data_IF_004105789426
#
_entry.id   IF_004105789426
#
_cell.length_a   1.000
_cell.length_b   1.000
_cell.length_c   1.000
_cell.angle_alpha   90.00
_cell.angle_beta   90.00
_cell.angle_gamma   90.00
#
_symmetry.space_group_name_H-M   'P 1'
#
loop_
_entity.id
_entity.type
_entity.pdbx_description
1 polymer ?
#
# COMPACT_ATOMS: atom_id res chain seq x y z
N UNK A 1 19.34 -0.69 -4.05
CA UNK A 1 19.08 -0.50 -2.71
C UNK A 1 17.81 0.56 -2.40
N UNK A 2 17.63 1.10 -1.32
CA UNK A 2 17.54 1.92 -0.05
C UNK A 2 17.99 2.53 0.63
N UNK A 3 18.01 3.96 1.33
CA UNK A 3 18.21 4.31 2.20
C UNK A 3 17.36 3.53 3.98
N UNK A 4 18.26 2.74 4.51
CA UNK A 4 17.71 1.69 5.46
C UNK A 4 17.95 2.36 6.86
N UNK A 5 18.37 3.66 6.90
CA UNK A 5 18.55 3.90 7.73
C UNK A 5 17.82 4.90 8.25
N UNK A 6 16.91 5.67 7.18
CA UNK A 6 15.68 6.63 7.18
C UNK A 6 15.12 5.70 7.50
N UNK A 7 14.15 4.44 6.76
CA UNK A 7 13.35 3.17 6.35
C UNK A 7 13.67 2.39 7.54
N UNK A 8 14.03 2.46 8.30
CA UNK A 8 14.05 1.30 9.66
C UNK A 8 13.14 1.28 11.02
N UNK A 9 12.28 -0.01 10.64
CA UNK A 9 10.72 -0.04 11.85
C UNK A 9 11.93 -0.13 13.05
N UNK A 10 12.89 -0.80 13.72
CA UNK A 10 13.46 -0.31 14.81
C UNK A 10 14.26 0.42 15.23
N UNK A 11 13.77 1.92 14.51
CA UNK A 11 14.27 3.05 14.59
C UNK A 11 13.87 4.26 14.68
N UNK A 12 12.80 3.74 13.68
CA UNK A 12 11.77 5.33 13.63
C UNK A 12 11.27 5.59 14.18
N UNK A 13 11.31 7.25 13.63
CA UNK A 13 10.58 8.02 15.03
C UNK A 13 9.00 8.67 14.85
N UNK A 14 8.79 7.92 13.87
CA UNK A 14 7.36 8.57 13.37
C UNK A 14 6.38 7.23 13.56
N UNK A 15 6.71 6.02 14.26
CA UNK A 15 5.82 5.04 14.15
C UNK A 15 5.63 5.19 15.79
N UNK A 16 4.66 4.36 16.25
CA UNK A 16 4.24 4.42 17.11
C UNK A 16 4.81 3.11 18.20
N UNK A 17 4.65 2.34 17.48
CA UNK A 17 5.52 1.00 18.09
C UNK A 17 6.33 1.00 17.40
N UNK A 18 7.96 0.32 17.61
CA UNK A 18 9.12 0.18 16.99
C UNK A 18 9.09 -1.96 16.59
N UNK A 19 9.95 -2.08 15.57
CA UNK A 19 9.72 -3.57 15.48
C UNK A 19 10.97 -3.92 14.36
N UNK A 20 11.23 -5.04 14.54
CA UNK A 20 11.57 -6.24 14.12
C UNK A 20 10.80 -7.57 13.26
N UNK A 21 11.70 -8.03 12.60
CA UNK A 21 11.09 -9.45 11.83
C UNK A 21 10.62 -10.64 12.78
N UNK A 22 10.81 -10.35 14.29
CA UNK A 22 10.61 -11.18 15.31
C UNK A 22 9.12 -10.82 16.30
N UNK A 23 8.94 -9.74 15.92
CA UNK A 23 7.46 -8.65 16.60
C UNK A 23 6.84 -8.10 15.83
N UNK A 24 7.40 -7.92 14.23
CA UNK A 24 6.10 -7.79 13.45
C UNK A 24 5.15 -7.77 13.34
N UNK A 25 4.53 -8.85 13.50
CA UNK A 25 2.97 -8.94 13.72
C UNK A 25 2.13 -8.23 14.69
N UNK A 26 2.93 -8.45 16.04
CA UNK A 26 1.98 -7.60 17.42
C UNK A 26 2.43 -5.99 16.80
N UNK A 27 3.17 -5.31 16.64
CA UNK A 27 3.57 -4.13 16.31
C UNK A 27 2.88 -3.28 15.37
N UNK A 28 2.73 -4.13 14.51
CA UNK A 28 1.89 -3.86 12.85
C UNK A 28 0.61 -3.35 13.65
N UNK A 29 0.31 -4.31 14.43
CA UNK A 29 -1.10 -3.97 14.41
C UNK A 29 -1.99 -2.98 15.56
N UNK A 30 -0.59 -2.71 16.47
CA UNK A 30 -0.25 -1.55 17.27
C UNK A 30 -0.20 -0.28 16.39
N UNK A 31 0.23 -0.44 15.52
CA UNK A 31 0.96 0.81 14.39
C UNK A 31 -0.28 1.04 13.66
N UNK A 32 -1.83 0.11 13.34
CA UNK A 32 -2.85 0.18 12.49
C UNK A 32 -3.65 0.62 13.18
N UNK A 33 -4.05 0.35 14.27
CA UNK A 33 -4.78 1.23 14.93
C UNK A 33 -4.76 2.76 15.38
N UNK A 34 -3.40 2.74 15.89
CA UNK A 34 -3.17 4.63 15.95
C UNK A 34 -3.50 4.82 14.60
N UNK A 35 -2.79 4.29 13.33
CA UNK A 35 -2.98 5.19 11.96
C UNK A 35 -4.34 4.93 11.88
N UNK A 36 -5.64 4.38 11.83
CA UNK A 36 -6.56 4.57 11.98
C UNK A 36 -7.40 5.85 12.48
N UNK A 37 -6.79 5.33 13.82
CA UNK A 37 -6.99 7.26 15.39
C UNK A 37 -6.40 8.12 14.61
N UNK A 38 -5.15 7.90 13.83
CA UNK A 38 -4.59 9.58 13.32
C UNK A 38 -5.69 9.65 12.46
N UNK A 39 -5.62 9.36 11.00
CA UNK A 39 -6.37 9.41 10.02
C UNK A 39 -7.74 9.80 10.26
N UNK A 40 -8.58 9.30 11.25
CA UNK A 40 -10.24 9.36 11.44
C UNK A 40 -11.01 8.23 10.83
N UNK A 41 -10.71 6.99 10.74
CA UNK A 41 -10.94 5.53 10.13
C UNK A 41 -11.96 5.09 11.99
N UNK A 42 -12.42 4.25 11.76
CA UNK A 42 -12.44 3.50 12.83
C UNK A 42 -11.57 2.32 13.15
N UNK A 43 -11.37 2.51 14.40
CA UNK A 43 -10.39 1.53 15.20
C UNK A 43 -10.55 0.19 15.11
N UNK A 44 -10.13 -0.33 14.50
CA UNK A 44 -10.48 -2.10 14.38
C UNK A 44 -8.77 -2.83 13.97
N UNK A 45 -8.33 -3.20 14.66
CA UNK A 45 -6.89 -4.31 13.91
C UNK A 45 -7.12 -5.48 13.26
N UNK A 46 -8.76 -5.56 13.43
CA UNK A 46 -9.13 -6.80 12.63
C UNK A 46 -9.52 -6.49 11.12
N UNK A 47 -9.68 -5.30 11.00
CA UNK A 47 -9.90 -5.10 9.27
C UNK A 47 -8.80 -4.69 8.63
N UNK A 48 -8.73 -5.15 7.30
CA UNK A 48 -7.74 -5.24 6.57
C UNK A 48 -7.19 -3.64 6.08
N UNK A 49 -5.71 -2.88 6.42
CA UNK A 49 -5.77 -1.52 5.67
C UNK A 49 -4.61 -1.85 4.46
N UNK A 50 -5.52 -1.11 3.65
CA UNK A 50 -4.70 -0.93 2.22
C UNK A 50 -4.16 0.34 2.07
N UNK A 51 -2.85 0.53 1.67
CA UNK A 51 -2.50 1.56 1.47
C UNK A 51 -1.97 1.80 -0.25
N UNK A 52 -2.25 2.75 -0.62
CA UNK A 52 -1.80 3.88 -1.63
C UNK A 52 -0.45 5.02 -1.59
N UNK A 53 0.31 4.51 -1.57
CA UNK A 53 1.12 6.51 -1.40
C UNK A 53 2.02 6.63 -2.66
N UNK A 54 1.88 8.01 -3.56
CA UNK A 54 2.57 8.07 -4.50
C UNK A 54 2.49 9.34 -4.92
N UNK A 55 3.36 10.22 -6.10
CA UNK A 55 2.60 11.25 -6.97
C UNK A 55 1.18 10.81 -7.57
N UNK A 56 0.52 11.84 -7.57
CA UNK A 56 -0.67 11.89 -8.16
C UNK A 56 -0.66 11.99 -9.87
N UNK A 57 0.26 11.46 -10.27
CA UNK A 57 0.35 11.26 -11.71
C UNK A 57 -0.16 10.05 -12.42
N UNK A 58 -0.26 10.18 -14.27
CA UNK A 58 -1.11 8.66 -14.72
C UNK A 58 0.13 7.71 -14.47
N UNK A 59 1.18 7.86 -14.08
CA UNK A 59 2.51 6.96 -13.70
C UNK A 59 1.65 5.90 -13.11
N UNK A 60 1.26 6.63 -11.79
CA UNK A 60 1.30 6.18 -10.41
C UNK A 60 -0.02 5.02 -10.71
N UNK A 61 -0.82 5.77 -11.43
CA UNK A 61 -2.05 4.70 -12.08
C UNK A 61 -3.52 5.29 -10.75
N UNK A 62 -3.64 6.72 -9.61
CA UNK A 62 -3.95 7.02 -8.98
C UNK A 62 -5.62 6.56 -9.01
N UNK A 63 -5.65 6.68 -10.59
CA UNK A 63 -6.83 6.78 -11.57
C UNK A 63 -7.57 5.34 -11.88
N UNK A 64 -6.97 4.65 -11.93
CA UNK A 64 -7.21 3.02 -11.74
C UNK A 64 -7.27 2.33 -10.82
N UNK A 65 -6.74 2.99 -9.31
CA UNK A 65 -6.59 2.51 -8.15
C UNK A 65 -8.44 3.04 -7.52
N UNK A 66 -8.39 4.00 -7.68
CA UNK A 66 -10.04 4.77 -7.50
C UNK A 66 -11.09 4.17 -8.57
N UNK A 67 -11.09 3.67 -9.48
CA UNK A 67 -11.98 3.17 -10.35
C UNK A 67 -12.22 1.78 -10.10
N UNK A 68 -11.25 0.93 -9.14
CA UNK A 68 -11.47 -0.10 -8.02
C UNK A 68 -11.75 0.14 -6.83
N UNK A 69 -12.00 1.17 -5.99
CA UNK A 69 -12.46 1.28 -5.23
C UNK A 69 -14.01 1.18 -4.83
N UNK A 70 -15.14 1.05 -5.59
CA UNK A 70 -16.18 0.57 -5.67
C UNK A 70 -16.30 -0.88 -5.23
N UNK A 71 -15.88 -1.63 -6.22
CA UNK A 71 -15.52 -3.45 -6.08
C UNK A 71 -14.86 -3.34 -5.11
N UNK A 72 -13.77 -2.97 -4.14
CA UNK A 72 -13.01 -3.05 -2.71
C UNK A 72 -14.45 -2.77 -1.86
N UNK A 73 -15.45 -2.08 -1.72
CA UNK A 73 -16.30 -1.54 -0.94
C UNK A 73 -16.90 -2.69 -0.51
N UNK A 74 -17.25 -3.73 -1.56
CA UNK A 74 -18.16 -4.95 -1.05
C UNK A 74 -17.34 -5.35 -0.29
N UNK A 75 -16.19 -5.40 0.12
CA UNK A 75 -15.22 -6.30 1.75
C UNK A 75 -15.76 -5.20 2.85
N UNK A 76 -15.03 -6.05 3.94
CA UNK A 76 -14.79 -5.50 4.93
C UNK A 76 -13.60 -5.12 5.38
N UNK A 77 -13.08 -3.63 4.33
CA UNK A 77 -12.03 -2.77 4.63
C UNK A 77 -11.54 -1.79 4.37
N UNK A 78 -10.08 -1.43 4.78
CA UNK A 78 -10.21 -0.06 5.08
C UNK A 78 -8.77 0.27 3.48
N UNK A 79 -9.13 1.59 3.57
CA UNK A 79 -8.56 1.97 2.28
C UNK A 79 -7.31 3.50 2.37
N UNK A 80 -6.08 4.08 2.98
CA UNK A 80 -5.48 5.21 2.92
C UNK A 80 -4.54 5.31 1.75
N UNK A 81 -5.12 6.78 1.05
CA UNK A 81 -4.34 6.75 -0.21
C UNK A 81 -3.45 8.66 0.35
N UNK A 82 -2.47 8.20 -0.12
CA UNK A 82 -1.80 9.45 0.42
C UNK A 82 -1.05 10.32 -0.64
N UNK A 83 -1.03 11.46 -1.19
CA UNK A 83 -0.43 11.88 -2.23
C UNK A 83 -0.74 13.42 -2.51
N UNK A 84 0.11 14.04 -3.01
CA UNK A 84 -0.06 15.12 -3.83
C UNK A 84 -0.06 14.89 -5.35
N UNK A 85 -0.38 16.05 -6.59
CA UNK A 85 -0.13 16.13 -7.67
C UNK A 85 -1.13 16.73 -8.40
N UNK A 86 -1.24 16.29 -9.92
CA UNK A 86 -2.36 16.71 -10.87
C UNK A 86 -3.84 17.01 -9.84
N UNK A 87 -4.48 17.97 -10.17
CA UNK A 87 -5.68 18.64 -9.51
C UNK A 87 -6.91 17.51 -9.56
N UNK A 88 -7.00 17.02 -11.02
CA UNK A 88 -8.06 15.95 -10.95
C UNK A 88 -7.80 14.65 -10.22
N UNK A 89 -6.85 14.32 -10.16
CA UNK A 89 -6.63 13.21 -9.28
C UNK A 89 -7.13 13.66 -7.53
N UNK A 90 -6.07 14.42 -7.17
CA UNK A 90 -6.54 14.73 -6.15
C UNK A 90 -7.69 14.66 -5.50
N UNK A 91 -8.59 15.50 -6.45
CA UNK A 91 -10.33 15.61 -6.52
C UNK A 91 -10.68 14.16 -6.57
N UNK A 92 -10.58 13.26 -7.41
CA UNK A 92 -11.11 12.06 -7.77
C UNK A 92 -10.96 11.20 -6.03
N UNK A 93 -9.71 11.33 -5.52
CA UNK A 93 -9.16 10.51 -4.39
C UNK A 93 -10.18 11.03 -3.32
N UNK A 94 -10.70 12.38 -3.11
CA UNK A 94 -11.53 13.13 -2.54
C UNK A 94 -12.88 12.63 -2.04
N UNK A 95 -13.69 12.35 -3.83
CA UNK A 95 -14.07 12.07 -4.19
C UNK A 95 -15.17 10.64 -3.68
N UNK A 96 -13.86 10.11 -3.54
CA UNK A 96 -13.87 8.01 -3.05
C UNK A 96 -13.99 8.45 -1.73
N UNK A 97 -13.40 9.32 -0.47
CA UNK A 97 -13.23 9.87 0.67
C UNK A 97 -14.98 10.11 1.16
N UNK A 98 -15.53 10.96 0.38
CA UNK A 98 -16.98 11.67 -0.04
C UNK A 98 -17.96 10.32 0.53
N UNK A 99 -17.72 9.56 -0.81
CA UNK A 99 -18.55 8.55 -1.25
C UNK A 99 -18.56 7.34 -0.25
N UNK A 100 -17.38 7.37 0.54
CA UNK A 100 -16.93 6.08 0.96
C UNK A 100 -16.86 6.31 2.83
N UNK A 101 -17.14 7.06 3.74
CA UNK A 101 -16.62 7.86 4.74
C UNK A 101 -16.66 6.68 5.85
N UNK A 102 -15.62 6.78 6.50
CA UNK A 102 -15.48 5.29 7.74
C UNK A 102 -14.23 4.51 6.88
N UNK A 103 -14.13 3.99 5.51
CA UNK A 103 -13.53 2.75 4.84
C UNK A 103 -12.56 3.51 4.00
N UNK A 104 -12.73 4.96 3.20
CA UNK A 104 -11.72 5.69 2.70
C UNK A 104 -11.74 6.65 3.09
N UNK A 105 -9.73 6.96 3.30
CA UNK A 105 -9.64 8.18 3.78
C UNK A 105 -8.54 8.74 2.73
N UNK A 106 -8.86 9.98 2.08
CA UNK A 106 -7.54 10.98 0.99
C UNK A 106 -6.78 11.86 1.94
N UNK A 107 -5.54 11.76 1.79
CA UNK A 107 -4.52 12.40 2.34
C UNK A 107 -4.21 13.46 1.22
N UNK A 108 -4.17 14.36 0.77
CA UNK A 108 -3.77 14.95 0.00
C UNK A 108 -3.14 16.25 0.61
N UNK A 109 -1.83 15.67 0.75
CA UNK A 109 -0.85 16.82 1.55
C UNK A 109 0.67 15.89 1.28
N UNK A 110 1.65 16.41 1.89
CA UNK A 110 3.09 16.21 1.64
C UNK A 110 2.98 15.76 2.89
N UNK A 111 3.56 14.48 3.21
CA UNK A 111 3.25 14.39 5.63
C UNK A 111 3.94 12.99 4.91
N UNK A 112 5.83 13.57 5.49
CA UNK A 112 6.76 12.30 4.96
C UNK A 112 6.11 11.75 6.66
N UNK A 113 5.88 11.79 8.34
CA UNK A 113 6.13 10.88 8.86
C UNK A 113 4.73 10.40 9.07
N UNK A 114 3.35 10.53 8.54
CA UNK A 114 2.54 9.77 7.70
C UNK A 114 2.51 8.83 6.99
N UNK A 115 3.58 8.92 5.94
CA UNK A 115 4.15 8.12 4.89
C UNK A 115 4.64 6.38 5.87
N UNK A 116 5.86 6.77 7.09
CA UNK A 116 5.99 6.25 7.72
C UNK A 116 5.16 5.50 8.54
N UNK A 117 4.06 6.22 9.31
CA UNK A 117 3.14 5.45 10.03
C UNK A 117 1.83 4.03 9.09
N UNK A 118 1.75 5.03 8.07
CA UNK A 118 1.30 4.10 6.63
C UNK A 118 2.02 2.84 6.35
N UNK A 119 3.24 2.82 6.61
CA UNK A 119 3.97 1.06 6.02
C UNK A 119 4.29 1.03 7.09
N UNK A 120 4.48 1.02 8.32
CA UNK A 120 4.20 0.50 9.65
C UNK A 120 2.93 -0.08 10.28
N UNK A 121 1.56 0.74 9.65
CA UNK A 121 0.51 0.12 9.78
C UNK A 121 -0.64 -0.36 9.00
N UNK A 122 -0.18 -0.54 7.26
CA UNK A 122 -0.90 -0.90 6.22
C UNK A 122 -0.82 -1.95 6.30
N UNK A 123 -1.80 -3.34 5.63
CA UNK A 123 -1.42 -4.53 5.48
C UNK A 123 -0.70 -5.09 4.56
N UNK A 124 -1.08 -4.13 3.26
CA UNK A 124 -1.02 -4.33 1.96
C UNK A 124 -0.79 -2.81 1.41
N UNK A 125 0.30 -2.53 0.38
CA UNK A 125 0.63 -1.68 0.01
C UNK A 125 0.28 -1.67 -1.93
N UNK A 126 -0.54 -1.04 -2.21
CA UNK A 126 -1.36 -1.05 -3.46
C UNK A 126 -0.32 0.03 -4.61
N UNK A 127 0.47 -0.66 -5.72
CA UNK A 127 1.05 -0.40 -6.27
C UNK A 127 0.38 -0.13 -7.50
N UNK A 128 -0.42 0.46 -7.99
CA UNK A 128 -1.03 0.46 -9.60
C UNK A 128 -0.52 1.26 -10.79
N UNK A 129 1.15 1.02 -10.52
CA UNK A 129 1.83 1.90 -11.85
C UNK A 129 1.54 1.64 -12.74
N UNK A 130 1.33 2.49 -14.07
CA UNK A 130 1.41 2.37 -15.57
C UNK A 130 2.53 1.76 -15.90
N UNK A 131 4.17 2.54 -15.25
CA UNK A 131 5.21 2.11 -15.39
C UNK A 131 6.00 2.87 -14.20
N UNK A 132 6.74 1.79 -14.09
CA UNK A 132 7.98 1.74 -12.83
C UNK A 132 9.49 1.17 -13.03
N UNK A 133 10.42 2.60 -13.54
CA UNK A 133 11.42 1.72 -13.50
C UNK A 133 12.44 1.04 -12.61
N UNK A 134 12.36 1.43 -11.70
CA UNK A 134 12.49 1.05 -10.32
C UNK A 134 11.58 0.79 -9.23
N UNK A 135 11.24 2.28 -8.36
CA UNK A 135 9.82 1.97 -7.69
C UNK A 135 10.89 1.81 -6.18
N UNK A 136 10.55 2.91 -5.49
CA UNK A 136 11.52 3.10 -3.74
C UNK A 136 10.06 2.13 -3.02
N UNK A 137 8.82 2.95 -3.30
CA UNK A 137 7.79 2.74 -2.54
C UNK A 137 7.43 1.19 -2.03
N UNK A 138 7.66 0.22 -2.99
CA UNK A 138 7.33 -0.96 -2.89
C UNK A 138 8.85 -1.93 -1.67
N UNK A 139 10.04 -0.94 -1.99
CA UNK A 139 11.26 -1.22 -0.77
C UNK A 139 10.90 -0.83 0.39
N UNK A 140 10.52 0.03 0.47
CA UNK A 140 10.09 0.89 1.85
C UNK A 140 8.75 0.22 2.77
N UNK A 141 8.03 -0.07 1.96
CA UNK A 141 7.05 -1.63 2.28
C UNK A 141 7.45 -2.83 2.85
N UNK A 142 8.18 -3.28 2.28
CA UNK A 142 9.01 -4.84 2.48
C UNK A 142 10.22 -4.07 3.59
N UNK A 143 10.46 -3.60 3.50
CA UNK A 143 11.38 -2.70 5.06
C UNK A 143 10.73 -3.37 5.86
N UNK A 144 9.21 -2.62 6.23
CA UNK A 144 8.32 -2.53 7.47
C UNK A 144 7.25 -3.81 7.70
N UNK A 145 7.70 -4.80 6.59
CA UNK A 145 6.56 -6.02 6.56
C UNK A 145 5.66 -5.29 6.10
N UNK A 146 5.13 -4.84 5.13
CA UNK A 146 3.89 -4.42 4.49
C UNK A 146 4.06 -4.81 3.06
N UNK A 147 3.46 -6.23 2.70
CA UNK A 147 3.72 -6.67 1.38
C UNK A 147 3.25 -6.17 0.05
N UNK A 148 3.18 -5.89 -1.01
CA UNK A 148 2.68 -5.07 -2.24
C UNK A 148 1.81 -6.17 -2.97
N UNK A 149 0.62 -5.24 -3.71
CA UNK A 149 -0.18 -6.12 -4.65
C UNK A 149 0.38 -4.75 -5.60
N UNK A 150 0.90 -5.54 -6.58
CA UNK A 150 1.58 -4.24 -7.77
C UNK A 150 1.43 -4.38 -9.13
N UNK A 151 1.22 -3.70 -9.87
CA UNK A 151 1.43 -3.84 -11.42
C UNK A 151 2.98 -4.89 -11.84
N UNK A 152 2.87 -5.75 -12.58
CA UNK A 152 3.86 -5.90 -13.24
C UNK A 152 4.48 -5.46 -14.64
N UNK A 153 5.26 -4.32 -14.39
CA UNK A 153 6.51 -3.42 -14.76
C UNK A 153 7.06 -2.73 -14.09
N UNK A 154 8.72 -2.83 -14.76
CA UNK A 154 9.42 -2.63 -14.70
C UNK A 154 10.29 -3.23 -13.61
N UNK A 155 11.09 -2.54 -12.41
CA UNK A 155 11.81 -2.84 -10.67
C UNK A 155 10.53 -3.69 -9.96
N UNK A 156 9.08 -3.52 -10.54
CA UNK A 156 8.55 -4.36 -9.51
C UNK A 156 8.06 -5.71 -9.55
N UNK A 157 8.39 -6.11 -10.81
CA UNK A 157 8.77 -7.42 -11.39
C UNK A 157 10.14 -8.08 -10.85
N UNK A 158 11.16 -7.43 -10.77
CA UNK A 158 12.27 -7.68 -10.67
C UNK A 158 12.02 -8.04 -8.41
N UNK A 159 11.87 -6.69 -8.14
CA UNK A 159 11.79 -6.93 -6.61
C UNK A 159 10.41 -7.25 -5.89
N UNK A 160 9.58 -7.65 -6.39
CA UNK A 160 8.32 -8.22 -6.28
C UNK A 160 7.93 -9.66 -5.95
N UNK A 161 8.20 -10.73 -5.23
CA UNK A 161 7.76 -12.34 -5.82
C UNK A 161 6.75 -12.74 -5.52
N UNK A 162 5.59 -13.34 -6.32
CA UNK A 162 4.53 -13.68 -5.83
C UNK A 162 4.23 -14.61 -4.77
N UNK A 163 3.80 -15.08 -4.16
CA UNK A 163 3.27 -15.70 -2.78
C UNK A 163 4.25 -15.60 -1.82
N UNK A 164 5.30 -14.83 -2.17
CA UNK A 164 6.60 -14.20 -1.23
C UNK A 164 6.73 -12.95 -0.45
N UNK A 165 6.64 -12.26 -1.02
CA UNK A 165 7.16 -10.31 -0.68
C UNK A 165 5.54 -9.84 -1.71
N UNK A 166 4.94 -10.36 -2.28
CA UNK A 166 3.60 -9.97 -2.46
C UNK A 166 3.06 -10.46 -3.67
N UNK A 167 2.14 -9.40 -4.92
CA UNK A 167 1.08 -9.91 -5.20
C UNK A 167 0.92 -9.25 -6.41
N UNK A 168 1.35 -10.07 -7.77
CA UNK A 168 1.20 -9.34 -8.84
C UNK A 168 -0.41 -9.21 -9.17
N UNK A 169 -0.77 -8.29 -10.15
CA UNK A 169 -1.65 -7.93 -11.07
C UNK A 169 -2.05 -8.34 -12.13
N UNK A 170 -0.32 -8.13 -13.17
CA UNK A 170 -0.69 -8.29 -14.37
C UNK A 170 -0.02 -6.90 -14.76
N UNK A 171 0.05 -6.93 -16.43
CA UNK A 171 0.83 -5.61 -16.62
C UNK A 171 -0.77 -4.29 -17.14
N UNK A 172 -0.61 -3.44 -16.38
CA UNK A 172 -1.80 -2.29 -16.59
C UNK A 172 -1.65 -1.86 -18.26
N UNK A 173 -2.89 -1.30 -18.90
CA UNK A 173 -2.76 -0.32 -20.13
C UNK A 173 -1.81 1.08 -20.31
N UNK A 174 -0.69 0.94 -20.76
CA UNK A 174 -0.02 1.77 -21.34
C UNK A 174 -0.44 3.35 -21.37
N UNK A 175 -1.42 3.10 -22.39
CA UNK A 175 -2.33 4.22 -22.57
C UNK A 175 -2.92 5.20 -21.20
N UNK A 176 -2.26 5.93 -21.23
CA UNK A 176 -2.54 6.85 -19.71
C UNK A 176 -3.50 7.94 -19.70
N UNK A 177 -4.11 8.36 -20.85
CA UNK A 177 -5.58 8.73 -21.46
C UNK A 177 -6.62 7.72 -21.15
N UNK A 178 -6.58 6.86 -20.72
CA UNK A 178 -7.71 5.86 -20.51
C UNK A 178 -7.84 5.30 -19.47
N UNK A 179 -8.67 4.78 -19.02
CA UNK A 179 -9.00 3.20 -17.72
C UNK A 179 -9.39 2.59 -18.01
N UNK A 180 -8.26 1.53 -18.45
CA UNK A 180 -9.32 -0.02 -19.05
C UNK A 180 -10.14 -0.36 -18.11
N UNK A 181 -11.54 -1.01 -18.16
CA UNK A 181 -11.85 -1.78 -17.27
C UNK A 181 -11.46 -2.86 -16.97
N UNK A 182 -10.60 -3.95 -18.10
CA UNK A 182 -9.94 -4.75 -17.67
C UNK A 182 -9.01 -4.31 -16.71
N UNK A 183 -8.40 -3.28 -16.53
CA UNK A 183 -7.31 -3.12 -15.52
C UNK A 183 -7.78 -2.80 -14.22
N UNK A 184 -9.08 -2.17 -14.21
CA UNK A 184 -9.84 -2.20 -12.77
C UNK A 184 -10.11 -3.36 -12.51
N UNK A 185 -10.37 -3.96 -12.90
CA UNK A 185 -10.72 -5.82 -12.78
C UNK A 185 -9.74 -5.98 -11.93
N UNK A 186 -8.35 -6.47 -12.83
CA UNK A 186 -7.47 -6.77 -12.33
C UNK A 186 -6.61 -6.27 -10.95
N UNK A 187 -6.75 -4.97 -10.71
CA UNK A 187 -6.52 -4.17 -9.79
C UNK A 187 -7.81 -4.82 -8.27
N UNK A 188 -9.22 -4.66 -8.70
CA UNK A 188 -9.95 -4.92 -7.15
C UNK A 188 -9.92 -6.57 -7.11
N UNK A 189 -9.50 -7.59 -8.04
CA UNK A 189 -9.30 -9.01 -8.19
C UNK A 189 -8.46 -9.13 -6.55
N UNK A 190 -7.03 -8.65 -7.40
CA UNK A 190 -6.00 -8.92 -6.68
C UNK A 190 -6.46 -8.27 -5.29
N UNK A 191 -6.10 -7.24 -5.24
CA UNK A 191 -6.68 -6.48 -3.98
C UNK A 191 -7.34 -7.61 -2.83
N UNK A 192 -8.87 -7.88 -3.50
CA UNK A 192 -9.65 -9.11 -2.82
C UNK A 192 -9.13 -10.14 -2.58
N UNK A 193 -7.67 -11.13 -3.53
CA UNK A 193 -7.40 -12.15 -2.77
C UNK A 193 -6.40 -11.83 -2.05
N UNK A 194 -5.48 -10.70 -1.93
CA UNK A 194 -4.45 -10.16 -0.94
C UNK A 194 -5.19 -9.77 0.28
N UNK A 195 -6.63 -9.39 0.54
CA UNK A 195 -7.09 -8.55 1.77
C UNK A 195 -7.60 -10.35 2.43
N UNK A 196 -7.79 -11.14 1.44
CA UNK A 196 -8.61 -12.51 2.14
C UNK A 196 -7.16 -13.42 3.05
N UNK A 197 -5.89 -13.10 2.44
CA UNK A 197 -4.70 -13.57 3.09
C UNK A 197 -4.29 -13.12 4.72
N UNK A 198 -4.70 -11.76 4.83
CA UNK A 198 -4.73 -10.78 5.84
C UNK A 198 -5.12 -11.66 7.64
N UNK A 199 -4.09 -11.74 8.04
CA UNK A 199 -4.11 -12.31 9.51
C UNK A 199 -4.13 -14.02 9.26
N UNK A 200 -3.73 -14.75 8.42
CA UNK A 200 -3.32 -15.89 8.38
C UNK A 200 -1.77 -15.97 8.34
N UNK A 201 -1.79 -17.37 8.55
CA UNK A 201 -0.08 -17.91 9.07
C UNK A 201 0.75 -17.39 7.81
N UNK A 202 0.27 -17.77 6.40
CA UNK A 202 0.65 -17.55 4.69
C UNK A 202 0.91 -16.23 5.20
N UNK A 203 -0.02 -14.97 5.53
CA UNK A 203 0.19 -13.72 5.59
C UNK A 203 1.38 -13.57 6.37
N UNK A 204 1.48 -13.65 7.56
CA UNK A 204 2.91 -13.50 8.77
C UNK A 204 4.17 -14.06 8.30
N UNK A 205 4.14 -15.18 7.10
CA UNK A 205 5.42 -15.57 6.36
C UNK A 205 5.85 -14.76 5.33
N UNK A 206 4.40 -14.23 4.31
CA UNK A 206 4.83 -12.95 3.56
C UNK A 206 5.30 -12.11 4.45
N UNK A 207 4.90 -11.19 5.60
CA UNK A 207 5.97 -10.20 6.24
C UNK A 207 6.97 -10.69 6.68
N UNK A 208 7.33 -11.68 6.91
CA UNK A 208 8.68 -12.54 7.69
C UNK A 208 9.16 -12.36 6.11
N UNK A 209 9.37 -12.87 5.33
CA UNK A 209 9.74 -12.93 3.91
C UNK A 209 10.33 -11.25 3.77
N UNK A 210 9.20 -10.47 3.55
CA UNK A 210 9.49 -9.18 3.20
C UNK A 210 10.60 -8.17 3.74
N UNK A 211 10.78 -8.52 5.48
CA UNK A 211 11.81 -7.50 6.32
C UNK A 211 12.92 -8.71 6.23
N UNK A 212 12.77 -10.09 5.71
CA UNK A 212 14.28 -10.98 5.90
C UNK A 212 15.40 -10.83 4.54
N UNK A 213 15.26 -10.16 3.78
CA UNK A 213 15.57 -9.56 2.12
C UNK A 213 16.58 -8.39 2.50
N UNK A 214 17.61 -8.45 2.01
CA UNK A 214 18.34 -7.24 2.06
C UNK A 214 18.52 -6.01 0.97
N UNK A 215 18.10 -5.30 1.22
CA UNK A 215 17.59 -4.05 0.43
C UNK A 215 18.37 -2.73 0.85
N UNK A 216 19.73 -3.50 1.07
CA UNK A 216 20.97 -1.93 1.19
C UNK A 216 21.37 -1.98 -0.21
N UNK A 217 22.74 -1.22 -0.24
CA UNK A 217 23.54 -0.89 -1.38
C UNK A 217 24.46 -1.40 -1.43
N UNK A 218 24.67 -2.64 -0.63
CA UNK A 218 25.97 -3.40 -0.22
C UNK A 218 26.19 -4.21 -1.64
#
# INVERSE_FOLDING_TARGET
>A
GMDVSEWDPSKDKYISVKYDKTTAMEAKALNKEALQAEVGLPVDGKIPLVAFIGRLEEQKGPDVMAAAIPQLMEENVQIILLGTGKKKFERMLKSAEEKYPGKVRAVVKFNAPLAHQIMAGADLLAVTSRFEPCGLIQLQGMRYGTPCVCASTGGLVDTIIEGKTGFHLGRLSVDCNVVEPGDVQKVATTLKRAIKLVGTPAYQEMVRNCMAQDLSWK
#
